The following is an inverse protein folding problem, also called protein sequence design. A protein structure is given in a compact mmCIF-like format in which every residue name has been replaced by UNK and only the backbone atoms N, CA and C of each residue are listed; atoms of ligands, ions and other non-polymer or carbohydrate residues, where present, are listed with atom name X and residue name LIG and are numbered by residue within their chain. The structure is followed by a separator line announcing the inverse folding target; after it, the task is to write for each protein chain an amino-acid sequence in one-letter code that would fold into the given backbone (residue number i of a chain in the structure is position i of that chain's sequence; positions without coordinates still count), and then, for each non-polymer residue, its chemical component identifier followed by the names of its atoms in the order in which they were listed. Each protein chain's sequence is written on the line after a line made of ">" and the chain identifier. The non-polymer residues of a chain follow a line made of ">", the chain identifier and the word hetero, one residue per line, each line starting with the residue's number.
data_IF_111255858936
#
_entry.id   IF_111255858936
#
_cell.length_a   1.000
_cell.length_b   1.000
_cell.length_c   1.000
_cell.angle_alpha   90.00
_cell.angle_beta   90.00
_cell.angle_gamma   90.00
#
_symmetry.space_group_name_H-M   'P 1'
#
loop_
_entity.id
_entity.type
_entity.pdbx_description
1 polymer ?
#
# COMPACT_ATOMS: atom_id res chain seq x y z
N UNK A 1 8.11 24.47 -15.18
CA UNK A 1 7.18 23.20 -14.76
C UNK A 1 6.32 23.36 -13.32
N UNK A 2 5.32 23.05 -13.75
CA UNK A 2 4.00 22.81 -12.43
C UNK A 2 4.45 21.60 -12.13
N UNK A 3 4.35 21.71 -10.31
CA UNK A 3 4.94 21.05 -9.78
C UNK A 3 3.19 19.56 -9.47
N UNK A 4 3.82 18.93 -9.53
CA UNK A 4 2.78 17.83 -9.79
C UNK A 4 2.70 17.69 -7.93
N UNK A 5 1.27 17.90 -6.96
CA UNK A 5 1.23 17.82 -5.90
C UNK A 5 1.03 16.58 -5.66
N UNK A 6 2.15 16.24 -4.85
CA UNK A 6 1.73 14.72 -4.12
C UNK A 6 0.78 14.89 -3.32
N UNK A 7 -0.20 13.86 -3.45
CA UNK A 7 -1.55 13.40 -2.68
C UNK A 7 -1.08 12.68 -1.38
N UNK A 8 -1.08 13.89 -0.63
CA UNK A 8 -0.86 13.61 0.45
C UNK A 8 -2.07 12.64 1.53
N UNK A 9 -3.31 12.80 1.17
CA UNK A 9 -4.86 11.84 1.16
C UNK A 9 -4.35 10.90 0.68
N UNK A 10 -3.64 10.25 -0.72
CA UNK A 10 -3.42 8.86 -0.80
C UNK A 10 -2.59 8.38 -0.74
N UNK A 11 -1.45 9.16 -0.12
CA UNK A 11 -0.44 8.92 0.54
C UNK A 11 -0.50 8.67 2.24
N UNK A 12 -1.63 8.86 2.62
CA UNK A 12 -1.93 8.71 4.14
C UNK A 12 -2.84 7.50 4.11
N UNK A 13 -3.84 7.33 3.17
CA UNK A 13 -4.47 6.93 3.19
C UNK A 13 -4.25 5.23 2.66
N UNK A 14 -3.02 5.23 2.03
CA UNK A 14 -1.97 3.43 1.65
C UNK A 14 -1.67 3.84 2.88
N UNK A 15 -0.65 4.57 3.54
CA UNK A 15 -0.03 4.42 4.93
C UNK A 15 -1.21 3.85 5.84
N UNK A 16 -2.32 4.33 6.18
CA UNK A 16 -3.51 3.72 6.94
C UNK A 16 -3.99 2.39 6.82
N UNK A 17 -4.07 2.48 5.39
CA UNK A 17 -3.93 0.79 4.85
C UNK A 17 -2.82 -0.20 5.36
N UNK A 18 -1.80 -0.17 5.14
CA UNK A 18 -0.74 -0.67 5.73
C UNK A 18 -0.63 -1.17 7.22
N UNK A 19 -0.93 -0.47 7.85
CA UNK A 19 -1.48 -0.72 9.58
C UNK A 19 -2.67 -1.36 9.97
N UNK A 20 -3.65 -1.93 8.75
CA UNK A 20 -4.85 -2.46 9.01
C UNK A 20 -4.47 -4.08 7.75
N UNK A 21 -3.48 -4.90 8.23
CA UNK A 21 -3.69 -6.38 6.79
C UNK A 21 -4.80 -7.34 6.87
N UNK A 22 -5.74 -6.69 8.04
CA UNK A 22 -7.15 -7.53 7.36
C UNK A 22 -7.79 -6.98 6.34
N UNK A 23 -7.24 -5.27 5.79
CA UNK A 23 -7.93 -4.80 4.63
C UNK A 23 -7.04 -5.84 3.26
N UNK A 24 -6.04 -6.15 3.40
CA UNK A 24 -5.92 -6.99 2.32
C UNK A 24 -6.12 -8.35 2.22
N UNK A 25 -6.89 -8.87 3.10
CA UNK A 25 -7.13 -10.59 2.41
C UNK A 25 -8.61 -10.41 2.04
N UNK A 26 -8.53 -10.97 1.19
CA UNK A 26 -10.25 -10.98 0.12
C UNK A 26 -11.07 -12.08 1.23
N UNK A 27 -12.25 -12.21 0.91
CA UNK A 27 -13.19 -13.09 1.39
C UNK A 27 -13.65 -13.92 0.86
N UNK A 28 -12.93 -13.82 -0.62
CA UNK A 28 -13.26 -15.35 -1.74
C UNK A 28 -12.02 -14.90 -2.65
N UNK A 29 -11.24 -16.40 -3.31
CA UNK A 29 -10.47 -15.91 -4.44
C UNK A 29 -11.13 -16.77 -5.35
N UNK A 30 -11.15 -16.52 -6.43
CA UNK A 30 -11.48 -17.00 -8.04
C UNK A 30 -10.84 -16.96 -9.06
N UNK A 31 -10.24 -17.59 -10.12
CA UNK A 31 -9.63 -18.15 -11.20
C UNK A 31 -9.67 -16.38 -12.19
N UNK A 32 -11.02 -16.41 -12.40
CA UNK A 32 -11.26 -15.30 -13.49
C UNK A 32 -12.95 -15.40 -13.10
N UNK A 33 -13.72 -14.52 -14.15
CA UNK A 33 -15.39 -14.45 -13.71
C UNK A 33 -16.23 -15.51 -14.20
N UNK A 34 -15.45 -16.73 -15.11
CA UNK A 34 -16.06 -17.53 -15.35
C UNK A 34 -16.51 -18.92 -14.08
N UNK A 35 -15.04 -18.70 -13.50
CA UNK A 35 -15.36 -19.51 -12.20
C UNK A 35 -16.06 -19.27 -11.21
N UNK A 36 -16.39 -17.92 -10.98
CA UNK A 36 -17.23 -17.17 -10.44
C UNK A 36 -18.64 -17.90 -9.86
N UNK A 37 -18.71 -18.30 -8.56
CA UNK A 37 -20.32 -19.10 -8.42
C UNK A 37 -21.48 -17.67 -8.16
N UNK A 38 -21.74 -17.62 -9.07
CA UNK A 38 -23.32 -16.61 -8.44
C UNK A 38 -24.30 -17.02 -7.90
N UNK A 39 -24.67 -18.08 -7.99
CA UNK A 39 -25.58 -18.86 -6.38
C UNK A 39 -24.93 -19.05 -4.90
N UNK A 40 -23.97 -19.29 -5.15
CA UNK A 40 -23.23 -19.03 -3.90
C UNK A 40 -23.48 -18.15 -3.24
N UNK A 41 -22.88 -16.52 -4.27
CA UNK A 41 -23.09 -15.04 -3.94
C UNK A 41 -24.73 -14.70 -3.65
N UNK A 42 -25.55 -14.98 -4.04
CA UNK A 42 -26.75 -15.00 -3.76
C UNK A 42 -27.44 -15.44 -2.68
N UNK A 43 -26.86 -17.22 -2.05
CA UNK A 43 -27.66 -17.07 -1.34
C UNK A 43 -26.66 -17.00 0.18
N UNK A 44 -25.43 -15.77 0.27
CA UNK A 44 -24.84 -15.06 0.65
C UNK A 44 -25.25 -13.72 1.30
N UNK A 45 -26.76 -13.57 0.91
CA UNK A 45 -27.53 -12.37 0.62
C UNK A 45 -26.53 -11.16 -0.35
N UNK A 46 -26.01 -11.37 -0.98
CA UNK A 46 -25.34 -10.61 -2.21
C UNK A 46 -26.44 -9.70 -3.33
N UNK A 47 -26.94 -8.71 -3.41
CA UNK A 47 -27.69 -7.88 -3.87
C UNK A 47 -27.32 -7.07 -5.53
N UNK A 48 -25.86 -6.72 -5.03
CA UNK A 48 -24.99 -5.89 -5.88
C UNK A 48 -23.70 -6.28 -6.39
N UNK A 49 -23.08 -6.33 -7.15
CA UNK A 49 -21.47 -6.61 -7.66
C UNK A 49 -20.98 -5.58 -8.16
N UNK A 50 -20.12 -4.83 -7.53
CA UNK A 50 -18.74 -4.04 -8.01
C UNK A 50 -17.93 -4.74 -8.60
N UNK A 51 -17.85 -4.58 -10.55
CA UNK A 51 -16.73 -4.78 -10.96
C UNK A 51 -15.82 -3.96 -11.02
N UNK A 52 -14.21 -4.41 -10.91
CA UNK A 52 -13.07 -3.55 -11.76
C UNK A 52 -13.10 -3.64 -13.43
N UNK A 53 -12.63 -3.02 -14.04
CA UNK A 53 -12.58 -3.41 -15.45
C UNK A 53 -11.51 -3.77 -15.79
N UNK A 54 -10.53 -3.09 -16.19
CA UNK A 54 -8.80 -3.70 -16.51
C UNK A 54 -8.42 -4.95 -16.11
N UNK A 55 -8.61 -5.81 -17.25
CA UNK A 55 -7.98 -7.23 -16.61
C UNK A 55 -8.73 -8.21 -15.22
N UNK A 56 -10.05 -7.34 -15.07
CA UNK A 56 -10.86 -8.32 -14.22
C UNK A 56 -12.28 -8.97 -15.32
N UNK A 57 -12.60 -7.36 -16.00
CA UNK A 57 -14.34 -7.85 -17.27
C UNK A 57 -13.51 -7.71 -18.24
N UNK A 58 -12.57 -6.52 -19.08
CA UNK A 58 -12.23 -6.28 -20.00
C UNK A 58 -10.75 -6.54 -20.09
N UNK A 59 -10.16 -6.56 -21.04
CA UNK A 59 -8.43 -6.34 -21.72
C UNK A 59 -8.27 -5.19 -21.27
N UNK A 60 -6.90 -4.82 -20.72
CA UNK A 60 -6.50 -3.62 -20.40
C UNK A 60 -7.09 -2.49 -21.84
N UNK A 61 -7.75 -1.23 -21.13
CA UNK A 61 -7.72 -0.06 -22.26
C UNK A 61 -8.91 -0.72 -23.43
N UNK A 62 -9.85 -1.69 -23.64
CA UNK A 62 -10.62 -2.10 -24.16
C UNK A 62 -12.04 -1.74 -23.20
N UNK A 63 -12.87 -1.78 -24.06
CA UNK A 63 -14.05 -1.18 -23.87
C UNK A 63 -15.47 -2.33 -23.78
N UNK A 64 -15.10 -3.67 -24.85
CA UNK A 64 -16.17 -4.56 -24.49
C UNK A 64 -15.61 -5.55 -23.57
N UNK A 65 -16.75 -6.36 -23.22
CA UNK A 65 -16.34 -7.60 -22.25
C UNK A 65 -15.48 -8.70 -22.85
N UNK A 66 -14.10 -9.38 -22.18
CA UNK A 66 -13.67 -9.89 -23.19
C UNK A 66 -14.30 -11.41 -22.89
N UNK A 67 -14.16 -11.92 -24.70
CA UNK A 67 -15.34 -12.99 -25.46
C UNK A 67 -15.66 -13.88 -24.42
N UNK A 68 -14.41 -14.33 -23.69
CA UNK A 68 -14.54 -15.74 -23.35
C UNK A 68 -15.39 -15.42 -21.87
N UNK A 69 -15.74 -14.09 -21.65
CA UNK A 69 -16.56 -13.84 -19.77
C UNK A 69 -18.12 -13.51 -20.53
N UNK A 70 -18.47 -13.44 -22.16
CA UNK A 70 -19.41 -13.21 -21.95
C UNK A 70 -20.75 -13.72 -21.55
N UNK A 71 -20.91 -14.98 -21.11
CA UNK A 71 -21.61 -15.92 -20.47
C UNK A 71 -21.79 -15.44 -19.09
N UNK A 72 -21.06 -15.59 -18.65
CA UNK A 72 -20.98 -15.10 -17.34
C UNK A 72 -20.93 -13.81 -17.01
N UNK A 73 -20.60 -13.36 -17.59
CA UNK A 73 -21.11 -11.59 -17.30
C UNK A 73 -22.25 -11.47 -17.65
N UNK A 74 -23.20 -11.82 -18.68
CA UNK A 74 -24.58 -12.12 -18.88
C UNK A 74 -25.50 -12.95 -17.75
N UNK A 75 -24.92 -13.75 -17.61
CA UNK A 75 -25.33 -14.47 -16.11
C UNK A 75 -25.27 -13.27 -14.71
N UNK A 76 -24.23 -13.18 -14.79
CA UNK A 76 -24.35 -12.19 -13.75
C UNK A 76 -25.74 -10.98 -13.67
N UNK A 77 -25.26 -10.14 -14.76
CA UNK A 77 -26.19 -9.08 -15.06
C UNK A 77 -27.83 -9.46 -14.76
N UNK A 78 -28.38 -10.79 -15.11
CA UNK A 78 -29.60 -10.90 -14.83
C UNK A 78 -29.71 -11.17 -13.77
N UNK A 79 -28.98 -11.47 -12.70
CA UNK A 79 -29.41 -11.94 -11.49
C UNK A 79 -28.99 -10.76 -10.41
N UNK A 80 -28.15 -9.66 -10.76
CA UNK A 80 -27.47 -8.89 -9.55
C UNK A 80 -27.39 -7.37 -10.37
N UNK A 81 -27.78 -6.45 -9.49
CA UNK A 81 -27.45 -4.81 -10.20
C UNK A 81 -25.95 -4.91 -10.08
N UNK A 82 -25.42 -4.78 -11.45
CA UNK A 82 -23.99 -4.74 -11.50
C UNK A 82 -23.64 -3.27 -11.89
N UNK A 83 -22.83 -2.70 -11.49
CA UNK A 83 -21.92 -1.69 -11.49
C UNK A 83 -20.47 -1.44 -11.86
N UNK A 84 -19.74 -0.63 -12.74
CA UNK A 84 -18.13 -1.10 -13.00
C UNK A 84 -17.52 0.43 -12.66
N UNK A 85 -16.70 0.02 -11.65
CA UNK A 85 -15.74 1.09 -11.01
C UNK A 85 -14.42 0.69 -11.54
N UNK A 86 -14.08 1.64 -12.26
CA UNK A 86 -12.34 1.87 -12.75
C UNK A 86 -11.88 2.83 -12.59
N UNK A 87 -10.49 3.07 -12.24
CA UNK A 87 -9.19 3.72 -11.80
C UNK A 87 -9.14 4.51 -13.28
N UNK A 88 -9.54 4.17 -14.63
CA UNK A 88 -8.97 4.78 -16.02
C UNK A 88 -10.42 5.59 -16.60
N UNK A 89 -11.36 4.57 -16.22
CA UNK A 89 -12.42 4.92 -16.75
C UNK A 89 -13.51 5.88 -15.64
N UNK A 90 -14.23 6.86 -16.13
CA UNK A 90 -15.42 7.13 -15.41
C UNK A 90 -14.66 8.42 -14.19
N UNK A 91 -13.54 8.01 -13.84
CA UNK A 91 -12.42 8.80 -12.92
C UNK A 91 -12.43 10.57 -13.36
N UNK A 92 -11.75 11.61 -13.01
CA UNK A 92 -11.31 12.42 -13.37
C UNK A 92 -10.56 12.85 -14.56
N UNK A 93 -9.33 11.70 -14.76
CA UNK A 93 -8.56 11.46 -15.70
C UNK A 93 -9.47 11.24 -17.18
N UNK A 94 -10.89 10.83 -16.83
CA UNK A 94 -11.72 9.93 -17.99
C UNK A 94 -12.18 11.41 -19.18
N UNK A 95 -11.62 12.30 -19.43
CA UNK A 95 -11.96 13.63 -20.54
C UNK A 95 -12.25 13.30 -21.53
N UNK A 96 -12.45 12.01 -22.14
CA UNK A 96 -12.71 11.78 -23.01
C UNK A 96 -14.33 11.04 -22.94
N UNK A 97 -15.06 11.08 -21.85
CA UNK A 97 -16.73 10.24 -21.30
C UNK A 97 -16.31 8.86 -21.98
N UNK A 98 -14.88 8.20 -22.22
CA UNK A 98 -15.17 7.00 -22.71
C UNK A 98 -15.99 5.70 -21.50
N UNK A 99 -16.15 6.18 -20.58
CA UNK A 99 -17.30 5.78 -19.68
C UNK A 99 -18.72 5.20 -20.11
N UNK A 100 -19.29 6.05 -21.46
CA UNK A 100 -19.96 6.03 -22.17
C UNK A 100 -20.34 4.77 -23.13
N UNK A 101 -18.43 4.91 -23.38
CA UNK A 101 -18.51 3.54 -24.66
C UNK A 101 -18.87 2.10 -23.29
N UNK A 102 -18.34 2.53 -22.62
CA UNK A 102 -17.90 0.76 -21.81
C UNK A 102 -19.40 0.46 -21.48
N UNK A 103 -20.29 1.64 -21.03
CA UNK A 103 -21.88 1.92 -20.76
C UNK A 103 -22.56 0.45 -21.70
N UNK A 104 -22.03 1.18 -23.08
CA UNK A 104 -22.44 0.66 -24.10
C UNK A 104 -22.42 -0.67 -24.61
N UNK A 105 -21.11 -1.09 -24.71
CA UNK A 105 -20.80 -2.33 -24.78
C UNK A 105 -20.65 -3.39 -24.24
N UNK A 106 -20.94 -3.33 -22.63
CA UNK A 106 -21.04 -3.97 -21.45
C UNK A 106 -22.22 -4.10 -21.10
N UNK A 107 -23.18 -3.03 -21.04
CA UNK A 107 -24.36 -2.86 -20.44
C UNK A 107 -24.28 -2.88 -19.18
N UNK A 108 -23.42 -2.39 -18.62
CA UNK A 108 -23.42 -2.14 -17.07
C UNK A 108 -23.18 -0.27 -16.47
N UNK A 109 -23.65 0.23 -15.87
CA UNK A 109 -23.26 1.38 -15.61
C UNK A 109 -21.71 1.55 -14.85
N UNK A 110 -21.60 2.71 -15.11
CA UNK A 110 -20.05 3.15 -14.75
C UNK A 110 -19.90 4.11 -13.54
N UNK A 111 -19.33 4.13 -12.40
CA UNK A 111 -19.23 4.79 -11.78
C UNK A 111 -18.59 6.24 -11.88
N UNK A 112 -19.19 7.46 -11.77
CA UNK A 112 -18.55 8.56 -11.82
C UNK A 112 -18.18 9.07 -10.52
N UNK A 113 -16.60 8.85 -10.63
CA UNK A 113 -16.31 9.45 -8.98
C UNK A 113 -15.04 10.38 -9.50
N UNK A 114 -14.61 10.73 -8.51
CA UNK A 114 -13.32 12.01 -8.19
C UNK A 114 -11.80 11.30 -7.74
N UNK A 115 -12.84 10.45 -6.88
CA UNK A 115 -11.62 9.88 -6.01
C UNK A 115 -11.41 8.20 -7.03
N UNK A 116 -9.86 8.02 -6.90
CA UNK A 116 -9.70 6.79 -7.47
C UNK A 116 -9.61 5.56 -6.41
N UNK A 117 -10.07 4.49 -6.70
CA UNK A 117 -9.70 3.22 -5.61
C UNK A 117 -8.31 3.38 -5.22
N UNK A 118 -7.54 3.03 -3.87
CA UNK A 118 -8.83 2.40 -2.76
C UNK A 118 -9.83 3.15 -2.00
N UNK A 119 -9.81 4.43 -2.45
CA UNK A 119 -10.89 5.75 -1.52
C UNK A 119 -12.35 5.51 -3.16
N UNK A 120 -12.92 5.98 -1.76
CA UNK A 120 -14.28 6.88 -2.49
C UNK A 120 -15.43 5.27 -2.66
N UNK A 121 -14.84 4.25 -1.63
CA UNK A 121 -15.86 2.69 -1.22
C UNK A 121 -17.21 3.53 -1.04
N UNK A 122 -17.19 4.23 0.14
CA UNK A 122 -18.61 5.19 0.88
C UNK A 122 -19.59 5.26 0.06
N UNK A 123 -19.32 5.72 -1.23
CA UNK A 123 -20.95 5.90 -2.02
C UNK A 123 -21.34 4.83 -2.67
N UNK A 124 -20.78 3.59 -2.07
CA UNK A 124 -21.46 2.46 -3.28
C UNK A 124 -22.73 1.86 -2.38
N UNK A 125 -22.89 1.81 -1.23
CA UNK A 125 -24.21 1.89 -0.21
C UNK A 125 -25.65 2.68 -0.53
N UNK A 126 -24.72 4.25 -0.98
CA UNK A 126 -25.86 4.82 -0.85
C UNK A 126 -26.24 5.14 -2.32
N UNK A 127 -25.42 4.43 -3.70
CA UNK A 127 -25.64 4.22 -4.82
C UNK A 127 -26.50 2.92 -5.12
N UNK A 128 -26.56 1.83 -3.90
CA UNK A 128 -27.46 0.58 -4.52
C UNK A 128 -28.54 0.51 -3.41
N UNK A 129 -28.87 1.43 -2.40
CA UNK A 129 -29.81 1.44 -1.50
C UNK A 129 -30.01 -0.03 -0.87
N UNK A 130 -28.40 -0.15 -0.39
CA UNK A 130 -28.08 -1.68 0.31
C UNK A 130 -27.53 -1.50 1.33
N UNK A 131 -26.97 -2.56 2.27
CA UNK A 131 -26.21 -2.85 3.27
C UNK A 131 -24.56 -2.80 2.44
N UNK A 132 -23.28 -2.37 2.94
CA UNK A 132 -21.94 -2.59 2.48
C UNK A 132 -21.72 -4.14 2.78
N UNK A 133 -22.53 -5.13 3.65
CA UNK A 133 -22.21 -6.85 3.54
C UNK A 133 -23.12 -6.90 2.09
N UNK A 134 -24.42 -6.74 1.61
CA UNK A 134 -24.71 -7.15 0.76
C UNK A 134 -24.71 -6.61 -0.63
N UNK A 135 -22.61 -6.12 -0.54
CA UNK A 135 -22.20 -5.86 -1.78
C UNK A 135 -21.27 -6.23 -1.89
N UNK A 136 -20.81 -7.31 -3.00
CA UNK A 136 -19.77 -7.86 -3.69
C UNK A 136 -18.57 -6.89 -4.09
N UNK A 137 -17.34 -6.92 -4.02
CA UNK A 137 -15.96 -6.03 -4.94
C UNK A 137 -15.12 -7.05 -5.22
N UNK A 138 -15.43 -7.39 -6.48
CA UNK A 138 -14.74 -8.00 -7.98
C UNK A 138 -13.47 -7.65 -7.92
N UNK A 139 -12.60 -8.07 -7.77
CA UNK A 139 -10.73 -6.72 -9.01
C UNK A 139 -9.73 -8.01 -8.74
N UNK A 140 -8.93 -7.76 -9.35
CA UNK A 140 -7.68 -8.73 -9.77
C UNK A 140 -6.28 -7.70 -8.97
N UNK A 141 -6.89 -7.10 -8.38
CA UNK A 141 -5.73 -5.84 -7.54
C UNK A 141 -5.73 -6.22 -6.10
N UNK A 142 -5.00 -6.17 -5.25
CA UNK A 142 -5.08 -6.33 -3.97
C UNK A 142 -5.24 -5.08 -3.11
N UNK A 143 -4.18 -3.99 -3.40
CA UNK A 143 -3.57 -2.74 -2.86
C UNK A 143 -4.97 -1.59 -3.31
N UNK A 144 -5.74 -2.16 -4.26
CA UNK A 144 -7.02 -1.35 -4.84
C UNK A 144 -8.37 -1.78 -4.50
N UNK A 145 -8.53 -2.84 -5.67
CA UNK A 145 -10.04 -3.45 -5.86
C UNK A 145 -10.59 -4.13 -4.27
N UNK A 146 -9.50 -4.77 -3.25
CA UNK A 146 -9.63 -5.49 -2.19
C UNK A 146 -10.07 -4.53 -1.09
N UNK A 147 -8.99 -3.86 -1.03
CA UNK A 147 -8.68 -2.79 0.11
C UNK A 147 -10.10 -1.55 -0.15
N UNK A 148 -10.16 -1.51 -1.03
CA UNK A 148 -11.78 -0.40 -1.63
C UNK A 148 -12.80 -1.27 -1.04
N UNK A 149 -13.39 -2.57 -1.44
CA UNK A 149 -14.27 -3.23 -0.81
C UNK A 149 -14.23 -3.44 0.94
N UNK A 150 -12.88 -3.78 1.29
CA UNK A 150 -13.02 -4.27 2.74
C UNK A 150 -12.73 -2.87 4.10
N UNK A 151 -12.71 -1.52 3.28
CA UNK A 151 -12.74 -0.26 3.95
C UNK A 151 -14.29 -0.23 4.07
N UNK A 152 -15.37 -0.38 3.42
CA UNK A 152 -16.49 -0.13 4.01
C UNK A 152 -17.05 -1.82 4.32
N UNK A 153 -16.47 -2.93 5.17
CA UNK A 153 -16.93 -4.43 5.04
C UNK A 153 -17.84 -4.66 3.61
N UNK A 154 -17.56 -4.71 2.83
CA UNK A 154 -18.47 -5.30 1.86
C UNK A 154 -17.55 -6.73 1.29
N UNK A 155 -18.32 -7.10 0.97
CA UNK A 155 -18.03 -8.89 0.18
C UNK A 155 -16.92 -8.71 -1.00
N UNK A 156 -15.27 -8.79 -0.72
CA UNK A 156 -14.44 -8.78 -1.37
C UNK A 156 -13.82 -10.12 -2.39
N UNK A 157 -13.99 -10.15 -3.40
CA UNK A 157 -13.34 -11.00 -4.18
C UNK A 157 -12.29 -11.03 -5.26
N UNK A 158 -10.81 -10.99 -4.87
CA UNK A 158 -9.93 -11.14 -5.86
C UNK A 158 -9.92 -12.06 -7.07
N UNK A 159 -9.48 -11.71 -8.23
CA UNK A 159 -9.50 -12.38 -9.28
C UNK A 159 -8.06 -12.71 -9.74
N UNK A 160 -6.96 -14.22 -9.53
CA UNK A 160 -6.10 -14.05 -9.83
C UNK A 160 -5.15 -14.33 -10.69
N UNK A 161 -6.40 -14.79 -11.91
CA UNK A 161 -5.96 -14.84 -13.33
C UNK A 161 -6.14 -13.86 -13.88
N UNK A 162 -5.44 -12.78 -14.80
CA UNK A 162 -5.27 -11.40 -15.23
C UNK A 162 -5.64 -12.28 -16.86
N UNK A 163 -6.35 -11.46 -17.94
CA UNK A 163 -6.71 -11.69 -18.90
C UNK A 163 -5.29 -11.57 -19.67
N UNK A 164 -4.65 -10.46 -19.56
CA UNK A 164 -3.08 -10.69 -20.37
C UNK A 164 -2.30 -9.41 -19.79
N UNK A 165 -1.43 -9.51 -19.86
CA UNK A 165 -0.15 -8.37 -19.62
C UNK A 165 0.33 -7.16 -20.46
N UNK A 166 -0.19 -7.48 -21.98
CA UNK A 166 0.18 -7.45 -23.04
C UNK A 166 -0.75 -5.85 -23.37
N UNK A 167 -0.17 -4.97 -23.37
CA UNK A 167 -0.72 -3.87 -23.56
C UNK A 167 -0.93 -2.85 -22.25
N UNK A 168 -0.95 -3.68 -21.24
CA UNK A 168 -0.97 -3.18 -19.75
C UNK A 168 0.12 -2.12 -19.61
N UNK A 169 -0.28 -1.21 -18.52
CA UNK A 169 0.60 -0.29 -17.96
C UNK A 169 1.67 -0.83 -17.45
N UNK A 170 3.11 -1.06 -17.59
CA UNK A 170 4.27 -1.30 -16.82
C UNK A 170 4.51 -1.19 -15.69
N UNK A 171 4.01 0.01 -15.12
CA UNK A 171 3.93 0.22 -13.91
C UNK A 171 2.98 -0.68 -13.24
N UNK A 172 2.19 -1.23 -13.71
CA UNK A 172 0.42 -1.55 -13.38
C UNK A 172 0.97 -2.82 -13.14
N UNK A 173 1.61 -3.57 -14.21
CA UNK A 173 2.53 -4.66 -14.14
C UNK A 173 3.54 -4.97 -13.04
N UNK A 174 4.13 -4.03 -12.53
CA UNK A 174 4.95 -4.05 -11.79
C UNK A 174 4.65 -4.27 -10.63
N UNK A 175 3.56 -3.57 -10.14
CA UNK A 175 3.03 -3.73 -9.05
C UNK A 175 2.10 -4.58 -8.78
N UNK A 176 1.83 -5.43 -9.68
CA UNK A 176 0.92 -6.71 -9.57
C UNK A 176 1.91 -7.71 -9.38
N UNK A 177 3.12 -7.70 -9.72
CA UNK A 177 4.34 -8.76 -9.67
C UNK A 177 4.59 -8.37 -8.11
N UNK A 178 4.31 -7.72 -7.51
CA UNK A 178 4.71 -7.34 -6.04
C UNK A 178 3.59 -7.74 -5.41
N UNK A 179 2.20 -7.40 -5.44
CA UNK A 179 0.93 -7.55 -4.65
C UNK A 179 0.88 -9.40 -4.81
N UNK A 180 1.57 -9.94 -5.83
CA UNK A 180 0.98 -11.40 -5.99
C UNK A 180 2.58 -11.73 -4.83
N UNK A 181 3.70 -11.50 -4.72
CA UNK A 181 4.56 -11.83 -3.84
C UNK A 181 4.38 -11.46 -2.58
N UNK A 182 3.89 -10.24 -2.14
CA UNK A 182 3.62 -10.17 -1.00
C UNK A 182 2.28 -10.85 -0.79
N UNK A 183 1.49 -11.24 -1.80
CA UNK A 183 0.27 -12.35 -0.58
C UNK A 183 0.59 -13.65 -0.36
N UNK A 184 1.29 -14.02 -1.62
CA UNK A 184 2.02 -15.70 -1.48
C UNK A 184 3.09 -15.61 0.12
N UNK A 185 3.66 -14.56 0.31
CA UNK A 185 4.34 -14.12 1.42
C UNK A 185 3.73 -14.15 2.80
N UNK A 186 2.05 -13.46 2.66
CA UNK A 186 1.57 -12.70 3.25
C UNK A 186 0.93 -14.30 3.78
N UNK A 187 0.27 -15.16 3.21
CA UNK A 187 -0.54 -15.92 3.14
C UNK A 187 0.38 -17.45 3.85
N UNK A 188 1.74 -17.25 3.43
CA UNK A 188 2.92 -18.11 3.87
C UNK A 188 3.00 -18.21 5.56
N UNK A 189 3.02 -16.50 5.92
CA UNK A 189 3.25 -15.85 6.97
C UNK A 189 1.87 -16.74 7.64
N UNK A 190 0.99 -16.24 7.42
CA UNK A 190 -0.09 -16.45 8.30
C UNK A 190 -0.31 -17.49 8.71
N UNK A 191 0.02 -18.89 7.67
CA UNK A 191 -0.22 -19.95 7.65
C UNK A 191 1.35 -20.67 8.57
N UNK A 192 2.07 -20.13 8.19
CA UNK A 192 3.99 -20.94 9.46
C UNK A 192 3.61 -19.53 10.73
N UNK A 193 2.81 -18.58 10.61
CA UNK A 193 3.14 -17.76 11.62
C UNK A 193 2.47 -18.07 13.17
N UNK A 194 4.12 -18.28 14.50
CA UNK A 194 3.50 -18.85 15.54
C UNK A 194 2.64 -17.55 15.77
N UNK A 195 1.30 -17.93 16.85
CA UNK A 195 0.65 -16.95 17.14
C UNK A 195 0.56 -15.29 17.80
N UNK A 196 2.27 -14.89 17.61
CA UNK A 196 2.44 -13.88 18.31
C UNK A 196 3.75 -13.22 16.81
N UNK A 197 3.26 -13.38 15.97
CA UNK A 197 3.95 -12.12 15.22
C UNK A 197 3.79 -10.91 15.27
N UNK A 198 4.37 -10.27 15.20
CA UNK A 198 4.55 -8.22 15.61
C UNK A 198 4.54 -7.61 13.61
N UNK A 199 3.23 -7.92 13.41
CA UNK A 199 3.33 -7.06 12.14
C UNK A 199 3.52 -5.46 12.40
N UNK A 200 3.43 -5.02 13.58
CA UNK A 200 3.72 -3.52 13.87
C UNK A 200 5.05 -2.96 13.53
N UNK A 201 5.78 -4.30 14.23
CA UNK A 201 7.61 -4.36 13.48
C UNK A 201 8.15 -4.23 12.07
N UNK A 202 7.33 -5.03 11.24
CA UNK A 202 7.42 -5.10 9.52
C UNK A 202 7.15 -3.57 8.93
N UNK A 203 5.42 -2.89 9.84
CA UNK A 203 4.91 -2.06 9.20
C UNK A 203 6.54 -0.57 9.19
N UNK A 204 6.51 -0.77 10.68
CA UNK A 204 7.67 0.63 10.92
C UNK A 204 8.57 0.21 10.73
N UNK A 205 9.64 -0.52 10.11
CA UNK A 205 10.97 -1.31 9.35
C UNK A 205 10.90 0.03 8.00
N UNK A 206 9.53 -0.68 7.72
CA UNK A 206 9.03 -0.40 6.02
C UNK A 206 8.80 1.12 6.00
N UNK A 207 8.33 2.01 6.57
CA UNK A 207 7.60 3.39 6.68
C UNK A 207 9.69 3.97 7.24
N UNK A 208 9.73 3.55 7.90
CA UNK A 208 11.59 4.35 8.31
C UNK A 208 12.25 4.06 7.00
N UNK A 209 12.04 2.98 6.18
CA UNK A 209 13.11 3.00 4.84
C UNK A 209 12.66 3.89 4.08
N UNK A 210 11.33 4.17 4.05
CA UNK A 210 10.66 4.86 3.32
C UNK A 210 10.82 6.09 3.46
N UNK A 211 10.91 6.66 4.39
CA UNK A 211 11.08 8.34 5.25
C UNK A 211 12.49 8.30 4.76
N UNK A 212 13.73 7.33 4.87
CA UNK A 212 14.80 7.66 4.82
C UNK A 212 15.63 7.69 3.16
N UNK A 213 14.45 6.83 2.37
CA UNK A 213 14.77 7.38 0.75
C UNK A 213 14.24 8.64 0.66
N UNK A 214 12.79 9.34 1.01
CA UNK A 214 13.11 10.55 0.90
C UNK A 214 13.86 11.52 1.34
N UNK A 215 14.19 11.57 2.36
CA UNK A 215 15.62 12.06 2.64
C UNK A 215 16.51 12.32 1.61
N UNK A 216 17.44 11.24 0.89
CA UNK A 216 17.82 11.06 -0.24
C UNK A 216 17.39 11.90 -1.21
N UNK A 217 16.23 11.99 -1.55
CA UNK A 217 15.67 12.67 -2.36
C UNK A 217 15.73 14.09 -2.62
N UNK A 218 15.22 14.26 -0.84
CA UNK A 218 14.95 16.26 -1.05
C UNK A 218 16.29 16.77 -0.41
N UNK A 219 17.46 15.73 -0.08
CA UNK A 219 18.33 16.51 0.13
C UNK A 219 19.70 15.96 -0.25
N UNK A 220 19.89 16.74 -1.26
CA UNK A 220 21.31 16.29 -2.41
C UNK A 220 22.45 16.36 -1.52
N UNK A 221 22.84 17.41 -0.84
CA UNK A 221 24.15 17.40 0.36
C UNK A 221 24.15 16.64 0.80
N UNK A 222 23.04 15.84 1.86
CA UNK A 222 22.83 14.62 2.94
C UNK A 222 23.12 13.37 2.42
N UNK A 223 23.04 13.69 1.15
CA UNK A 223 22.53 11.74 0.89
C UNK A 223 23.28 10.73 1.34
N UNK A 224 24.74 11.16 1.37
CA UNK A 224 25.89 10.34 1.85
C UNK A 224 25.29 9.99 3.61
N UNK A 225 24.71 10.98 4.07
CA UNK A 225 24.29 10.32 5.79
C UNK A 225 23.10 9.76 5.87
N UNK A 226 22.20 9.94 5.16
CA UNK A 226 21.06 9.52 4.59
C UNK A 226 21.06 8.26 3.97
N UNK A 227 21.99 7.82 3.37
CA UNK A 227 22.16 6.52 3.05
C UNK A 227 22.91 5.80 3.87
N UNK A 228 23.79 6.08 4.47
CA UNK A 228 24.67 5.31 5.78
C UNK A 228 23.64 5.19 6.78
N UNK A 229 22.83 6.20 7.04
CA UNK A 229 21.65 5.65 8.51
C UNK A 229 20.69 4.63 7.77
N UNK A 230 19.98 4.78 6.71
CA UNK A 230 19.00 3.59 5.50
C UNK A 230 19.93 2.82 5.78
N UNK A 231 21.49 2.05 6.04
CA UNK A 231 22.41 1.25 6.08
C UNK A 231 21.94 0.20 7.22
N UNK A 232 22.29 1.48 8.08
CA UNK A 232 22.55 1.02 9.67
C UNK A 232 21.09 0.43 9.90
N UNK A 233 20.07 1.10 9.76
CA UNK A 233 19.01 0.70 10.06
C UNK A 233 18.46 -0.81 9.40
N UNK A 234 19.20 -1.14 7.87
CA UNK A 234 18.40 -1.82 7.03
C UNK A 234 19.32 -3.10 7.97
N UNK A 235 20.59 -3.12 8.67
CA UNK A 235 21.35 -3.90 9.35
C UNK A 235 20.77 -4.31 10.79
N UNK A 236 20.40 -2.94 11.46
CA UNK A 236 19.36 -3.16 12.78
C UNK A 236 18.44 -4.05 12.37
N UNK A 237 17.55 -3.81 11.47
CA UNK A 237 16.56 -4.59 11.21
C UNK A 237 16.35 -5.91 10.96
N UNK A 238 17.88 -6.92 10.47
CA UNK A 238 18.10 -7.75 10.16
C UNK A 238 18.78 -8.46 11.28
N UNK A 239 19.65 -7.53 12.26
CA UNK A 239 20.05 -8.56 13.52
C UNK A 239 19.03 -8.88 14.33
N UNK A 240 17.92 -7.85 14.42
CA UNK A 240 16.87 -8.04 15.27
C UNK A 240 16.56 -9.35 14.78
N UNK A 241 15.96 -9.55 13.58
CA UNK A 241 14.78 -10.15 12.99
C UNK A 241 15.90 -12.15 13.30
N UNK A 242 17.14 -11.87 12.65
CA UNK A 242 17.72 -12.98 12.51
C UNK A 242 18.69 -13.88 13.58
N UNK A 243 18.85 -12.72 14.74
CA UNK A 243 19.68 -13.18 15.97
C UNK A 243 18.83 -12.67 17.74
N UNK A 244 18.33 -11.61 17.11
CA UNK A 244 17.41 -11.35 18.67
C UNK A 244 16.60 -12.30 18.77
N UNK A 245 15.22 -12.14 17.97
CA UNK A 245 14.31 -13.18 17.76
C UNK A 245 14.05 -14.69 18.21
N UNK A 246 15.27 -15.75 17.49
CA UNK A 246 15.87 -17.00 17.96
C UNK A 246 16.41 -16.95 18.92
N UNK A 247 16.97 -16.29 19.96
CA UNK A 247 17.31 -15.92 21.44
C UNK A 247 16.62 -16.00 21.94
N UNK A 248 15.76 -15.11 21.71
CA UNK A 248 14.48 -14.89 22.81
C UNK A 248 13.75 -16.06 22.92
N UNK A 249 13.35 -16.52 22.27
CA UNK A 249 12.44 -18.02 21.39
C UNK A 249 12.93 -18.78 22.10
N UNK A 250 14.41 -19.08 22.18
CA UNK A 250 14.88 -19.81 23.20
C UNK A 250 15.04 -19.87 24.79
N UNK A 251 15.42 -18.37 24.87
CA UNK A 251 14.84 -18.45 26.48
C UNK A 251 13.70 -18.52 26.85
N UNK A 252 12.64 -18.23 25.99
CA UNK A 252 11.19 -18.60 26.57
C UNK A 252 11.11 -19.86 26.32
N UNK A 253 11.50 -20.64 25.41
CA UNK A 253 11.29 -22.07 25.72
C UNK A 253 12.12 -23.54 26.78
N UNK A 254 13.48 -22.33 27.15
CA UNK A 254 14.47 -23.04 28.10
C UNK A 254 14.78 -22.35 29.38
N UNK A 255 14.08 -22.57 30.38
CA UNK A 255 14.02 -22.09 32.34
C UNK A 255 15.47 -22.30 32.08
N UNK A 256 16.97 -22.15 31.36
CA UNK A 256 17.88 -22.37 32.04
C UNK A 256 18.95 -21.18 32.02
N UNK A 257 19.30 -20.41 32.78
CA UNK A 257 20.35 -19.30 32.68
C UNK A 257 19.68 -17.81 32.27
N UNK A 258 18.69 -17.79 33.23
CA UNK A 258 17.64 -16.43 32.62
C UNK A 258 18.19 -15.15 32.61
N UNK A 259 19.50 -14.83 33.82
CA UNK A 259 20.03 -13.91 33.86
C UNK A 259 20.91 -13.38 32.87
N UNK A 260 22.00 -14.45 31.91
CA UNK A 260 22.85 -14.10 31.62
C UNK A 260 22.21 -13.59 29.97
N UNK A 261 21.10 -14.89 29.92
CA UNK A 261 20.18 -14.50 28.73
C UNK A 261 19.76 -12.90 28.58
N UNK A 262 18.77 -12.30 29.56
CA UNK A 262 18.05 -10.98 29.84
C UNK A 262 19.98 -10.05 29.94
N UNK A 263 21.09 -10.29 30.40
CA UNK A 263 21.96 -9.30 29.95
C UNK A 263 22.16 -9.47 28.71
N UNK A 264 22.34 -10.13 27.95
CA UNK A 264 22.63 -10.13 26.30
C UNK A 264 21.44 -9.49 25.84
N UNK A 265 20.39 -9.61 26.12
CA UNK A 265 19.24 -8.85 25.33
C UNK A 265 19.15 -7.67 25.61
N UNK A 266 19.64 -7.11 26.84
CA UNK A 266 19.90 -5.51 27.52
C UNK A 266 20.96 -4.92 26.74
N UNK A 267 22.22 -5.56 26.30
CA UNK A 267 23.54 -5.28 26.09
C UNK A 267 23.17 -4.97 24.36
N UNK A 268 22.34 -6.12 23.87
CA UNK A 268 21.80 -5.82 22.63
C UNK A 268 20.78 -4.25 22.32
N UNK A 269 19.63 -4.46 22.65
CA UNK A 269 18.84 -3.21 23.04
C UNK A 269 19.57 -1.86 23.26
N UNK A 270 20.66 -1.87 24.31
CA UNK A 270 21.45 -0.90 24.24
C UNK A 270 22.33 -0.26 23.33
N UNK A 271 23.12 -1.52 22.88
CA UNK A 271 23.68 -0.86 21.49
C UNK A 271 22.64 -0.48 20.13
N UNK A 272 21.14 -0.98 20.07
CA UNK A 272 20.62 -0.45 19.51
C UNK A 272 19.97 1.10 19.92
N UNK A 273 19.95 1.24 20.93
CA UNK A 273 19.29 2.33 21.21
C UNK A 273 20.77 3.64 21.15
N UNK A 274 21.61 2.74 21.75
CA UNK A 274 23.00 3.79 21.44
C UNK A 274 23.42 4.25 19.91
N UNK A 275 23.17 3.25 19.44
CA UNK A 275 23.22 3.75 17.73
C UNK A 275 22.15 4.77 17.32
N UNK A 276 20.96 4.60 17.26
CA UNK A 276 19.89 5.26 17.33
C UNK A 276 19.98 6.67 17.27
N UNK A 277 20.86 7.11 18.99
CA UNK A 277 20.88 8.12 19.91
C UNK A 277 22.27 8.52 18.86
N UNK A 278 23.58 8.14 18.19
CA UNK A 278 24.45 8.35 17.61
C UNK A 278 23.76 9.09 16.51
N UNK A 279 22.77 8.89 15.64
CA UNK A 279 22.68 8.76 14.65
C UNK A 279 22.09 10.39 14.59
N UNK A 280 21.17 10.19 15.67
CA UNK A 280 20.14 11.56 16.12
C UNK A 280 21.41 12.79 16.52
N UNK A 281 22.28 12.63 17.50
CA UNK A 281 22.81 13.26 17.55
C UNK A 281 23.83 13.67 16.84
N UNK A 282 24.33 13.19 15.60
CA UNK A 282 25.06 13.34 14.42
C UNK A 282 24.22 14.27 13.05
N UNK A 283 23.04 13.96 13.47
CA UNK A 283 21.95 14.72 12.54
C UNK A 283 21.76 16.44 13.37
N UNK A 284 21.53 16.13 14.92
CA UNK A 284 22.01 17.70 15.53
C UNK A 284 22.82 18.33 15.40
N UNK A 285 23.91 17.72 15.72
CA UNK A 285 25.51 18.56 15.66
C UNK A 285 25.84 19.25 13.92
N UNK A 286 24.96 18.47 13.14
CA UNK A 286 25.42 19.13 11.75
C UNK A 286 24.43 20.22 11.35
N UNK A 287 23.04 20.21 11.85
CA UNK A 287 22.62 21.42 12.19
C UNK A 287 22.96 22.79 12.97
N UNK A 288 23.95 22.43 13.66
CA UNK A 288 24.83 23.45 14.36
C UNK A 288 26.05 24.36 13.71
N UNK A 289 26.57 23.14 13.28
CA UNK A 289 28.10 24.02 12.37
C UNK A 289 27.16 24.73 11.08
N UNK A 290 26.03 25.41 11.36
CA UNK A 290 25.11 26.22 9.93
C UNK A 290 25.41 27.33 10.62
N UNK A 291 25.37 28.03 11.52
CA UNK A 291 25.08 29.25 11.83
C UNK A 291 26.78 30.09 11.72
N UNK A 292 27.71 30.41 11.08
CA UNK A 292 28.42 31.65 10.72
C UNK A 292 27.41 32.37 9.88
N UNK A 293 27.12 33.52 10.64
CA UNK A 293 26.29 34.49 10.16
C UNK A 293 27.64 35.26 9.41
N UNK A 294 27.60 35.62 8.00
CA UNK A 294 28.63 36.64 7.43
C UNK A 294 28.27 38.05 7.89
N UNK A 295 29.13 38.62 8.73
CA UNK A 295 29.22 39.92 9.58
C UNK A 295 30.00 40.59 8.73
N UNK A 296 29.32 41.14 7.68
CA UNK A 296 30.22 42.22 6.90
C UNK A 296 30.44 43.52 7.83
N UNK A 297 32.08 43.46 7.72
CA UNK A 297 32.80 44.75 8.97
C UNK A 297 32.52 45.89 8.03
N UNK A 298 31.31 46.19 8.31
CA UNK A 298 31.09 48.20 8.63
C UNK A 298 32.29 48.79 9.97
N UNK A 299 32.83 49.87 9.62
CA UNK A 299 33.58 51.08 10.52
C UNK A 299 35.25 50.58 11.10
N UNK A 300 35.95 51.14 9.76
CA UNK A 300 37.25 51.24 9.86
C UNK A 300 37.44 52.55 9.55
N UNK A 301 36.46 53.36 9.77
CA UNK A 301 37.05 55.31 9.66
C UNK A 301 36.92 56.08 11.18
N UNK A 302 38.26 55.98 11.87
CA UNK A 302 38.35 56.68 12.91
C UNK A 302 39.75 55.82 13.30
N UNK A 303 40.93 56.13 12.89
CA UNK A 303 42.18 56.89 13.69
C UNK A 303 43.01 56.48 12.46
N UNK A 304 43.75 57.86 12.00
CA UNK A 304 44.58 58.39 11.69
C UNK A 304 44.64 60.09 11.30
N UNK A 305 44.14 60.41 12.80
CA UNK A 305 44.80 61.78 12.80
C UNK A 305 45.19 61.95 14.35
N UNK A 306 46.33 61.96 14.40
CA UNK A 306 47.33 61.92 15.97
C UNK A 306 48.16 60.81 15.74
N UNK A 307 49.34 60.78 15.00
CA UNK A 307 50.52 61.26 15.59
C UNK A 307 51.82 61.60 14.39
#
# INVERSE_FOLDING_TARGET
>A
MKGQSLNIDGILGFCKTLLSPSLFVPRLQTNNLTTLNFQKLKALGIRAIVFDKDNTVTRPYENHVYPPFQKAWDECRSQFKVLIVSNSVGSKDDQEKTYLQVERETGAKVLLHTNKKPSGAEVLPKYFDCKPSEIAVVGDRLFTDIVYGNRIGAYTILVTEIITEKGDNPFAIQIRKFERLFLKAFYKSVSEAPPNFDYFLLASTALLLLSFVGGIVQHPKKRVLYTLSTVLLSIASVVEVVFARPIIKLVIQKKKNLIENLFNVAFYHAIVLGSLLIIMALQTSYDDDGVEEEEEPKEKKKKEKNE
#
